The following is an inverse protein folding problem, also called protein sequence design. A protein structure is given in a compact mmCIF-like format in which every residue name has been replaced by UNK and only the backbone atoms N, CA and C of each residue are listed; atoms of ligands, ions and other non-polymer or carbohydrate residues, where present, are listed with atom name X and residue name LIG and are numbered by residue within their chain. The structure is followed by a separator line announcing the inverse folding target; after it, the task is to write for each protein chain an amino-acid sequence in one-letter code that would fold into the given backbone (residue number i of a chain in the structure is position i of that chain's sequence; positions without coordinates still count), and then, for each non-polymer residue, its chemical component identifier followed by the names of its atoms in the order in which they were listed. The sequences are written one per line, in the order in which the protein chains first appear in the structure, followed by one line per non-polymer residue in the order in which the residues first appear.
data_IF_505196378043
#
_entry.id   IF_505196378043
#
_cell.length_a   1.000
_cell.length_b   1.000
_cell.length_c   1.000
_cell.angle_alpha   90.00
_cell.angle_beta   90.00
_cell.angle_gamma   90.00
#
_symmetry.space_group_name_H-M   'P 1'
#
loop_
_entity.id
_entity.type
_entity.pdbx_description
1 polymer ?
#
# COMPACT_ATOMS: atom_id res chain seq x y z
N UNK A 1 -4.59 0.84 -16.23
CA UNK A 1 -3.25 0.07 -16.49
C UNK A 1 -3.38 -0.87 -17.15
N UNK A 2 -2.28 -1.35 -18.21
CA UNK A 2 -2.59 -3.00 -18.76
C UNK A 2 -1.51 -3.64 -17.51
N UNK A 3 -1.85 -4.89 -17.96
CA UNK A 3 -1.00 -5.92 -17.47
C UNK A 3 0.66 -5.72 -16.88
N UNK A 4 1.00 -5.87 -15.40
CA UNK A 4 1.86 -5.18 -14.84
C UNK A 4 3.18 -6.77 -15.45
N UNK A 5 3.03 -7.90 -16.25
CA UNK A 5 4.06 -8.77 -16.44
C UNK A 5 3.77 -10.16 -15.62
N UNK A 6 4.19 -11.05 -16.44
CA UNK A 6 3.97 -12.53 -15.56
C UNK A 6 4.84 -12.45 -14.51
N UNK A 7 4.23 -12.74 -13.38
CA UNK A 7 4.79 -12.84 -12.28
C UNK A 7 4.22 -11.56 -11.26
N UNK A 8 3.82 -10.44 -11.88
CA UNK A 8 4.42 -9.05 -11.29
C UNK A 8 3.04 -8.50 -11.17
N UNK A 9 2.09 -7.53 -10.16
CA UNK A 9 1.29 -6.90 -9.73
C UNK A 9 1.60 -5.49 -9.95
N UNK A 10 0.64 -4.56 -10.36
CA UNK A 10 0.50 -2.85 -9.94
C UNK A 10 0.40 -3.07 -8.69
N UNK A 11 1.05 -2.53 -7.68
CA UNK A 11 1.10 -1.92 -6.10
C UNK A 11 0.78 -0.56 -6.09
N UNK A 12 -0.40 -0.29 -5.64
CA UNK A 12 -0.25 1.32 -5.06
C UNK A 12 0.05 1.44 -3.76
N UNK A 13 0.95 2.69 -4.24
CA UNK A 13 1.94 3.38 -2.57
C UNK A 13 1.13 3.71 -1.95
N UNK A 14 0.29 4.81 -2.25
CA UNK A 14 -1.42 5.14 -1.44
C UNK A 14 -2.60 4.02 -2.18
N UNK A 15 -3.32 3.33 -1.24
CA UNK A 15 -3.58 2.30 -1.57
C UNK A 15 -5.39 3.22 -2.32
N UNK A 16 -5.69 2.08 -3.13
CA UNK A 16 -6.97 2.00 -3.41
C UNK A 16 -8.24 1.99 -2.46
N UNK A 17 -8.36 2.45 -1.78
CA UNK A 17 -9.48 2.41 -1.32
C UNK A 17 -10.93 3.17 -1.41
N UNK A 18 -11.86 2.85 -1.21
CA UNK A 18 -12.82 3.79 -1.35
C UNK A 18 -13.28 5.04 -0.78
N UNK A 19 -12.42 4.85 0.43
CA UNK A 19 -12.33 6.39 1.54
C UNK A 19 -11.35 7.10 1.11
N UNK A 20 -10.11 6.28 0.34
CA UNK A 20 -8.79 7.58 -0.24
C UNK A 20 -9.50 7.96 -1.56
N UNK A 21 -10.23 7.12 -2.82
CA UNK A 21 -10.60 7.81 -3.65
C UNK A 21 -11.81 8.65 -3.28
N UNK A 22 -12.17 8.82 -2.16
CA UNK A 22 -13.67 10.16 -2.03
C UNK A 22 -12.85 11.02 -1.55
N UNK A 23 -11.80 10.69 -0.51
CA UNK A 23 -10.67 11.84 -0.05
C UNK A 23 -9.68 12.31 -0.88
N UNK A 24 -8.92 12.12 -1.84
CA UNK A 24 -8.18 12.05 -2.57
C UNK A 24 -7.95 12.35 -4.33
N UNK A 25 -9.69 12.21 -4.72
CA UNK A 25 -9.37 11.93 -5.95
C UNK A 25 -9.14 11.07 -6.56
N UNK A 26 -9.64 10.87 -8.31
CA UNK A 26 -8.96 9.00 -8.45
C UNK A 26 -8.01 9.97 -9.30
N UNK A 27 -7.70 11.13 -9.30
CA UNK A 27 -6.37 11.38 -10.24
C UNK A 27 -5.32 11.30 -9.32
N UNK A 28 -5.22 11.38 -7.96
CA UNK A 28 -4.44 11.32 -7.20
C UNK A 28 -4.19 9.68 -6.81
N UNK A 29 -4.64 9.23 -7.16
CA UNK A 29 -4.64 7.55 -6.80
C UNK A 29 -4.67 6.53 -8.25
N UNK A 30 -5.42 7.11 -9.35
CA UNK A 30 -4.99 6.08 -10.40
C UNK A 30 -3.97 7.18 -11.41
N UNK A 31 -2.31 7.37 -11.07
CA UNK A 31 -1.55 7.83 -11.86
C UNK A 31 -0.54 6.65 -11.85
N UNK A 32 0.76 6.91 -12.63
CA UNK A 32 2.27 6.14 -12.77
C UNK A 32 2.73 6.20 -11.71
N UNK A 33 2.75 7.45 -11.14
CA UNK A 33 3.35 8.24 -9.83
C UNK A 33 3.42 7.67 -8.68
N UNK A 34 1.87 6.83 -8.38
CA UNK A 34 1.26 6.21 -7.38
C UNK A 34 1.30 4.62 -7.59
N UNK A 35 1.96 3.93 -8.15
CA UNK A 35 1.98 2.47 -8.96
C UNK A 35 3.72 2.15 -9.00
N UNK A 36 3.80 0.71 -8.60
CA UNK A 36 5.37 0.11 -8.56
C UNK A 36 4.91 -1.29 -9.05
N UNK A 37 5.86 -2.08 -9.98
CA UNK A 37 5.83 -2.92 -10.06
C UNK A 37 6.48 -3.92 -8.91
N UNK A 38 5.19 -5.26 -8.48
CA UNK A 38 6.32 -6.06 -7.20
C UNK A 38 5.58 -7.52 -8.03
N UNK A 39 6.96 -8.25 -7.63
CA UNK A 39 6.60 -9.72 -7.53
C UNK A 39 5.22 -10.00 -6.80
N UNK A 40 4.35 -11.33 -7.46
CA UNK A 40 3.27 -11.21 -7.02
C UNK A 40 2.73 -13.06 -7.11
N UNK A 41 2.30 -13.55 -6.00
CA UNK A 41 2.10 -15.36 -5.94
C UNK A 41 2.57 -15.08 -4.08
N UNK A 42 2.49 -16.52 -3.73
CA UNK A 42 2.71 -17.06 -2.62
C UNK A 42 4.29 -16.75 -2.28
N UNK A 43 4.36 -16.19 -0.86
CA UNK A 43 6.03 -15.77 -0.60
C UNK A 43 6.14 -14.62 -1.22
N UNK A 44 5.67 -13.99 -2.31
CA UNK A 44 5.82 -12.72 -2.85
C UNK A 44 6.17 -11.27 -1.90
N UNK A 45 7.14 -10.42 -2.15
CA UNK A 45 6.62 -9.42 -1.74
C UNK A 45 5.21 -8.52 -1.72
N UNK A 46 4.71 -8.73 -2.54
CA UNK A 46 3.40 -8.14 -2.59
C UNK A 46 2.22 -8.87 -1.76
N UNK A 47 2.62 -9.93 -1.72
CA UNK A 47 1.92 -10.92 -0.42
C UNK A 47 2.22 -10.34 1.15
N UNK A 48 3.46 -9.81 1.01
CA UNK A 48 3.88 -9.75 2.57
C UNK A 48 3.49 -8.29 2.91
N UNK A 49 3.45 -7.24 2.18
CA UNK A 49 3.16 -6.13 2.05
C UNK A 49 1.52 -6.21 2.64
N UNK A 50 0.33 -7.29 1.69
CA UNK A 50 -0.62 -7.87 1.80
C UNK A 50 -1.18 -7.99 3.36
N UNK A 51 -0.14 -8.46 3.81
CA UNK A 51 -0.28 -9.56 5.08
C UNK A 51 -0.17 -8.43 5.88
N UNK A 52 0.96 -7.61 6.23
CA UNK A 52 0.90 -6.21 7.28
C UNK A 52 0.19 -5.76 7.37
N UNK A 53 -0.81 -5.03 5.70
CA UNK A 53 -1.75 -4.27 6.23
C UNK A 53 -3.12 -4.64 6.36
N UNK A 54 -3.22 -5.91 6.48
CA UNK A 54 -4.37 -7.19 7.12
C UNK A 54 -4.23 -7.23 8.65
N UNK A 55 -2.91 -6.98 9.10
CA UNK A 55 -2.75 -7.13 10.72
C UNK A 55 -2.97 -5.94 11.50
N UNK A 56 -3.25 -6.64 12.91
CA UNK A 56 -2.88 -5.49 14.08
C UNK A 56 -1.66 -5.26 14.50
N UNK A 57 -0.94 -4.17 13.89
CA UNK A 57 0.10 -4.13 15.21
C UNK A 57 0.13 -2.60 16.07
N UNK A 58 0.17 -3.04 17.47
CA UNK A 58 0.31 -1.95 18.08
C UNK A 58 1.19 -1.14 18.44
N UNK A 59 2.61 -2.03 17.94
CA UNK A 59 3.72 -1.05 18.39
C UNK A 59 3.70 -0.09 16.56
N UNK A 60 3.00 -0.39 15.79
CA UNK A 60 4.13 0.23 14.91
C UNK A 60 2.13 1.36 14.78
N UNK A 61 1.41 1.47 15.18
CA UNK A 61 -0.07 2.00 15.02
C UNK A 61 -0.40 2.65 16.19
N UNK A 62 0.03 2.59 17.61
CA UNK A 62 -0.53 2.97 18.30
C UNK A 62 -1.66 2.54 18.94
N UNK A 63 -2.18 1.72 18.41
CA UNK A 63 -3.90 0.82 18.58
C UNK A 63 -4.01 -0.54 18.26
N UNK A 64 -4.73 -1.51 18.82
CA UNK A 64 -4.85 -2.66 19.38
C UNK A 64 -5.85 -3.17 18.22
N UNK A 65 -6.77 -2.37 18.18
CA UNK A 65 -8.30 -2.73 17.27
C UNK A 65 -8.50 -2.35 16.08
N UNK A 66 -7.34 -1.82 15.26
CA UNK A 66 -7.08 -1.13 13.91
C UNK A 66 -6.33 -1.73 13.17
N UNK A 67 -6.64 -2.59 12.06
CA UNK A 67 -5.59 -2.76 11.38
C UNK A 67 -4.41 -1.94 10.82
N UNK A 68 -3.22 -2.15 10.24
CA UNK A 68 -2.74 -1.40 9.93
C UNK A 68 -3.25 -0.71 8.82
N UNK A 69 -3.79 -0.65 7.92
CA UNK A 69 -4.59 -0.35 6.81
C UNK A 69 -5.58 0.70 7.23
N UNK A 70 -6.65 -0.30 8.25
CA UNK A 70 -7.33 0.86 8.81
C UNK A 70 -6.80 2.68 9.37
N UNK A 71 -6.12 1.83 10.14
CA UNK A 71 -4.67 3.08 10.70
C UNK A 71 -4.17 4.20 9.60
N UNK A 72 -3.49 3.59 8.60
CA UNK A 72 -2.95 4.35 8.00
C UNK A 72 -3.90 5.52 6.77
N UNK A 73 -5.13 4.57 6.63
CA UNK A 73 -6.17 5.03 5.84
C UNK A 73 -6.65 6.31 6.78
N UNK A 74 -6.26 6.89 7.68
CA UNK A 74 -6.68 8.05 8.94
C UNK A 74 -5.62 8.93 7.99
N UNK A 75 -4.38 8.91 7.78
CA UNK A 75 -3.57 9.72 7.60
C UNK A 75 -3.73 10.61 6.17
N UNK A 76 -2.87 11.63 5.88
CA UNK A 76 -3.04 12.57 5.08
C UNK A 76 -2.66 11.80 4.13
N UNK A 77 -2.62 12.20 2.75
CA UNK A 77 -2.04 11.38 1.51
C UNK A 77 -0.71 11.49 1.83
N UNK A 78 -0.07 12.81 2.30
CA UNK A 78 1.83 12.80 2.17
C UNK A 78 2.29 11.63 3.01
N UNK A 79 1.76 11.30 4.27
CA UNK A 79 1.78 10.44 5.09
C UNK A 79 1.37 9.08 4.76
N UNK A 80 0.43 8.90 4.12
CA UNK A 80 0.12 7.45 3.18
C UNK A 80 1.10 7.14 2.30
N UNK A 81 1.85 8.02 1.53
CA UNK A 81 2.57 7.75 0.51
C UNK A 81 4.08 7.22 1.04
N UNK A 82 4.52 7.82 2.17
CA UNK A 82 5.92 7.87 2.92
C UNK A 82 5.58 6.58 3.41
N UNK A 83 4.38 6.47 4.08
CA UNK A 83 4.52 5.29 5.02
C UNK A 83 4.40 3.56 3.77
N UNK A 84 3.78 4.08 2.95
CA UNK A 84 3.61 2.85 1.92
C UNK A 84 5.33 2.62 1.04
N UNK A 85 5.60 3.97 0.61
CA UNK A 85 7.32 4.05 -0.07
C UNK A 85 8.33 3.00 1.40
N UNK A 86 7.97 2.78 2.65
CA UNK A 86 9.08 2.24 3.91
C UNK A 86 8.12 1.02 3.81
N UNK A 87 7.25 0.74 3.85
CA UNK A 87 7.10 -0.56 3.74
C UNK A 87 7.48 -1.31 2.80
N UNK A 88 7.14 -0.95 0.78
CA UNK A 88 7.80 -1.29 0.12
C UNK A 88 9.38 -1.80 0.39
N UNK A 89 10.20 -0.89 0.67
CA UNK A 89 11.51 -0.89 0.77
C UNK A 89 11.76 -1.92 2.43
N UNK A 90 10.97 -1.80 3.45
CA UNK A 90 11.68 -2.83 4.51
C UNK A 90 11.10 -4.74 3.83
N UNK A 91 10.06 -4.33 3.01
CA UNK A 91 10.23 -5.77 2.88
C UNK A 91 11.13 -5.99 0.83
N UNK A 92 12.04 -5.29 0.82
CA UNK A 92 13.03 -5.72 -0.26
C UNK A 92 12.77 -4.63 -1.55
N UNK A 93 11.58 -4.59 -1.44
CA UNK A 93 10.94 -3.26 -2.85
C UNK A 93 11.81 -2.47 -3.35
N UNK A 94 12.21 -1.38 -4.54
CA UNK A 94 13.08 -0.69 -4.89
C UNK A 94 11.75 0.60 -5.63
N UNK A 95 11.69 1.82 -4.84
CA UNK A 95 11.01 2.51 -5.39
C UNK A 95 11.51 4.17 -6.23
#
# INVERSE_FOLDING_TARGET
MGVAGSGLAWHHIVGQTTSNLQRFGAEAIHNTGNLIRLEHGAGSIHQEITNLYNSVQPELTGTNTLTVRAWIGTKSFAEQQDFGITVIRAFGGTV
#
